data_IF_079633110065
#
_entry.id   IF_079633110065
#
_cell.length_a   1.000
_cell.length_b   1.000
_cell.length_c   1.000
_cell.angle_alpha   90.00
_cell.angle_beta   90.00
_cell.angle_gamma   90.00
#
_symmetry.space_group_name_H-M   'P 1'
#
loop_
_entity.id
_entity.type
_entity.pdbx_description
1 polymer ?
#
# COMPACT_ATOMS: atom_id res chain seq x y z
N UNK A 1 -0.91 20.88 23.70
CA UNK A 1 -1.34 19.92 22.85
C UNK A 1 -0.43 19.13 22.41
N UNK A 2 -0.20 18.18 23.58
CA UNK A 2 1.43 17.21 22.67
C UNK A 2 1.20 16.70 20.87
N UNK A 3 2.12 17.24 20.63
CA UNK A 3 1.66 16.53 18.95
C UNK A 3 2.05 15.09 18.96
N UNK A 4 0.82 14.41 18.50
CA UNK A 4 0.39 13.11 18.40
C UNK A 4 2.02 12.59 17.46
N UNK A 5 3.01 11.51 18.24
CA UNK A 5 3.70 11.28 17.92
C UNK A 5 3.36 9.88 16.78
N UNK A 6 1.82 9.50 17.32
CA UNK A 6 1.57 8.15 16.64
C UNK A 6 1.23 8.42 15.40
N UNK A 7 1.74 8.01 13.90
CA UNK A 7 1.60 8.11 12.33
C UNK A 7 1.15 6.65 12.22
N UNK A 8 0.23 6.83 11.16
CA UNK A 8 -0.70 6.03 10.74
C UNK A 8 0.43 5.79 9.04
N UNK A 9 0.73 4.56 8.61
CA UNK A 9 1.74 4.51 7.21
C UNK A 9 0.84 3.99 6.15
N UNK A 10 -0.56 3.29 7.00
CA UNK A 10 -2.11 2.94 6.03
C UNK A 10 -3.21 4.02 6.73
N UNK A 11 -3.75 4.66 6.03
CA UNK A 11 -4.69 5.45 6.54
C UNK A 11 -5.83 5.37 7.44
N UNK A 12 -6.30 5.69 8.61
CA UNK A 12 -7.59 4.86 9.10
C UNK A 12 -8.54 4.99 8.18
N UNK A 13 -8.71 6.47 7.62
CA UNK A 13 -9.91 6.84 6.88
C UNK A 13 -10.14 5.27 6.13
N UNK A 14 -9.03 5.08 5.35
CA UNK A 14 -9.14 3.76 4.42
C UNK A 14 -9.18 2.64 4.91
N UNK A 15 -8.70 2.15 6.57
CA UNK A 15 -8.55 0.40 6.60
C UNK A 15 -10.18 0.49 7.25
N UNK A 16 -10.76 1.83 7.60
CA UNK A 16 -12.59 1.38 8.47
C UNK A 16 -13.37 1.20 6.94
N UNK A 17 -12.78 1.00 6.06
CA UNK A 17 -13.39 0.47 4.59
C UNK A 17 -13.72 -0.82 4.61
N UNK A 18 -12.54 -1.55 5.62
CA UNK A 18 -12.23 -3.32 5.54
C UNK A 18 -12.41 -3.69 7.51
N UNK A 19 -13.09 -2.52 8.21
CA UNK A 19 -13.19 -2.66 9.34
C UNK A 19 -15.07 -3.40 9.76
N UNK A 20 -14.79 -4.42 10.96
CA UNK A 20 -16.57 -4.34 11.31
C UNK A 20 -16.90 -3.94 12.47
N UNK A 21 -18.08 -4.53 13.24
CA UNK A 21 -18.96 -3.18 14.45
C UNK A 21 -17.47 -2.67 15.30
N UNK A 22 -17.68 -1.47 16.07
CA UNK A 22 -16.83 -0.48 16.83
C UNK A 22 -15.50 -0.44 16.41
N UNK A 23 -15.26 -0.45 14.77
CA UNK A 23 -14.14 0.44 14.13
C UNK A 23 -12.72 -0.34 14.58
N UNK A 24 -12.98 -2.16 14.43
CA UNK A 24 -11.81 -3.19 14.58
C UNK A 24 -12.09 -4.08 13.15
N UNK A 25 -10.63 -4.52 13.06
CA UNK A 25 -9.90 -5.00 12.00
C UNK A 25 -10.08 -6.97 12.35
N UNK A 26 -10.30 -7.87 11.83
CA UNK A 26 -10.40 -9.01 11.67
C UNK A 26 -8.85 -9.13 10.88
N UNK A 27 -7.79 -9.33 11.61
CA UNK A 27 -6.71 -9.13 11.24
C UNK A 27 -5.70 -10.62 11.07
N UNK A 28 -5.13 -10.58 9.85
CA UNK A 28 -4.04 -11.94 10.10
C UNK A 28 -2.60 -11.63 10.19
N UNK A 29 -1.85 -12.06 11.43
CA UNK A 29 -0.60 -11.69 11.63
C UNK A 29 0.35 -12.56 10.92
N UNK A 30 0.92 -11.56 10.24
CA UNK A 30 2.16 -12.30 9.98
C UNK A 30 3.31 -12.22 10.71
N UNK A 31 4.42 -13.49 11.10
CA UNK A 31 5.42 -13.66 11.84
C UNK A 31 6.23 -13.71 11.09
N UNK A 32 7.57 -13.07 11.10
CA UNK A 32 8.64 -13.54 10.53
C UNK A 32 8.88 -14.90 10.71
N UNK A 33 8.49 -15.24 11.64
CA UNK A 33 9.14 -16.87 11.87
C UNK A 33 8.21 -17.59 11.98
N UNK A 34 7.14 -17.68 10.91
CA UNK A 34 6.11 -18.65 10.76
C UNK A 34 6.70 -20.09 10.03
N UNK A 35 7.83 -20.46 10.74
CA UNK A 35 7.83 -21.89 10.11
C UNK A 35 6.82 -23.26 10.39
N UNK A 36 5.80 -22.77 11.12
CA UNK A 36 5.17 -23.73 11.41
C UNK A 36 3.25 -23.89 10.46
N UNK A 37 3.10 -24.91 9.85
CA UNK A 37 2.06 -24.91 9.20
C UNK A 37 0.39 -24.26 10.50
N UNK A 38 0.31 -23.30 9.45
CA UNK A 38 -0.91 -22.69 10.19
C UNK A 38 -2.24 -23.37 10.08
N UNK A 39 -2.89 -23.88 11.26
CA UNK A 39 -3.83 -24.89 11.31
C UNK A 39 -5.27 -24.35 12.39
N UNK A 40 -6.28 -25.44 11.91
CA UNK A 40 -6.93 -24.80 12.72
C UNK A 40 -6.89 -24.70 14.23
N UNK A 41 -6.20 -25.75 15.06
CA UNK A 41 -6.25 -25.45 16.59
C UNK A 41 -4.90 -24.29 16.57
N UNK A 42 -4.32 -23.74 15.89
CA UNK A 42 -2.72 -23.01 16.53
C UNK A 42 -3.70 -21.11 15.82
N UNK A 43 -4.62 -20.99 14.63
CA UNK A 43 -5.09 -19.99 13.96
C UNK A 43 -4.96 -18.91 15.03
N UNK A 44 -6.10 -19.10 16.32
CA UNK A 44 -5.90 -17.79 17.36
C UNK A 44 -4.97 -17.10 17.49
N UNK A 45 -3.39 -17.94 17.46
CA UNK A 45 -2.37 -16.80 17.40
C UNK A 45 -1.89 -16.29 16.29
N UNK A 46 -2.44 -16.18 15.50
CA UNK A 46 -2.58 -15.39 14.44
C UNK A 46 -3.74 -14.30 13.91
N UNK A 47 -4.65 -15.04 14.26
CA UNK A 47 -5.93 -13.77 13.80
C UNK A 47 -6.58 -13.35 15.09
N UNK A 48 -6.73 -12.17 14.99
CA UNK A 48 -6.89 -11.64 16.10
C UNK A 48 -7.85 -9.98 15.73
N UNK A 49 -8.35 -9.86 16.38
CA UNK A 49 -9.31 -8.30 16.43
C UNK A 49 -8.57 -7.12 17.13
N UNK A 50 -8.00 -6.38 15.84
CA UNK A 50 -7.54 -4.98 16.52
C UNK A 50 -8.43 -3.81 16.05
N UNK A 51 -8.03 -2.45 16.64
CA UNK A 51 -8.72 -1.07 16.51
C UNK A 51 -7.75 -0.64 15.79
N UNK A 52 -8.51 -0.17 14.48
CA UNK A 52 -8.04 0.68 13.66
C UNK A 52 -6.90 1.82 14.24
N UNK A 53 -7.06 2.13 15.51
CA UNK A 53 -5.82 3.22 15.94
C UNK A 53 -4.41 2.09 16.47
N UNK A 54 -4.14 0.69 16.42
CA UNK A 54 -3.56 0.53 16.89
C UNK A 54 -2.39 -0.54 16.08
N UNK A 55 -2.93 -0.62 14.40
CA UNK A 55 -2.80 -1.09 13.25
C UNK A 55 -2.06 0.19 12.21
N UNK A 56 -0.73 -0.67 11.59
CA UNK A 56 -0.04 0.40 10.49
C UNK A 56 0.27 1.79 11.22
N UNK A 57 0.25 1.97 12.80
CA UNK A 57 0.99 3.18 13.27
C UNK A 57 2.59 2.77 13.67
N UNK A 58 3.10 4.23 13.61
CA UNK A 58 4.80 3.94 13.82
C UNK A 58 5.14 5.83 14.69
N UNK A 59 5.57 5.47 15.49
CA UNK A 59 6.22 6.73 16.09
C UNK A 59 6.50 7.40 15.43
N UNK A 60 6.90 8.60 15.24
CA UNK A 60 7.79 9.90 14.43
C UNK A 60 8.08 9.59 13.11
N UNK A 61 7.04 8.73 12.22
CA UNK A 61 6.85 7.92 11.28
C UNK A 61 7.36 9.19 10.24
N UNK A 62 6.61 9.79 9.68
CA UNK A 62 7.03 11.40 8.83
C UNK A 62 7.42 12.65 9.43
N UNK A 63 7.74 12.36 10.92
CA UNK A 63 8.25 13.81 11.76
C UNK A 63 9.40 13.97 11.21
N UNK A 64 9.84 14.96 10.48
CA UNK A 64 11.32 15.67 10.06
C UNK A 64 12.33 16.21 11.09
N UNK A 65 13.45 15.91 11.08
CA UNK A 65 14.31 16.75 12.06
C UNK A 65 14.31 17.94 11.30
N UNK A 66 13.92 19.24 11.89
CA UNK A 66 14.25 20.13 11.34
C UNK A 66 15.57 20.71 11.35
N UNK A 67 16.39 20.23 12.09
CA UNK A 67 17.85 20.44 12.49
C UNK A 67 18.78 19.83 11.52
N UNK A 68 18.01 18.44 11.10
CA UNK A 68 18.93 17.72 9.65
C UNK A 68 19.34 18.40 8.88
N UNK A 69 20.71 18.67 8.32
CA UNK A 69 21.79 18.99 7.27
C UNK A 69 20.89 18.51 6.15
N UNK A 70 20.41 16.93 5.85
CA UNK A 70 19.56 16.45 4.85
C UNK A 70 18.32 17.28 4.94
N UNK A 71 17.80 17.78 5.33
CA UNK A 71 16.67 19.02 5.04
C UNK A 71 16.61 20.28 4.77
N UNK A 72 17.16 20.11 3.47
CA UNK A 72 17.77 21.17 2.76
C UNK A 72 16.46 21.76 1.89
N UNK A 73 15.32 21.62 1.88
CA UNK A 73 13.60 22.53 1.80
C UNK A 73 13.60 23.11 3.28
N UNK A 74 13.62 23.12 4.25
CA UNK A 74 13.46 23.30 5.31
C UNK A 74 12.31 23.00 6.00
N UNK A 75 11.94 22.38 5.89
CA UNK A 75 10.45 21.60 6.01
C UNK A 75 10.45 21.29 7.43
N UNK A 76 8.46 21.51 8.23
CA UNK A 76 8.70 21.64 9.21
C UNK A 76 8.07 20.16 9.72
N UNK A 77 8.76 19.98 11.17
CA UNK A 77 8.65 18.62 11.09
C UNK A 77 7.29 17.81 11.35
N UNK A 78 6.10 18.25 11.55
CA UNK A 78 5.25 17.56 11.10
C UNK A 78 4.32 18.23 9.73
N UNK A 79 4.89 18.71 8.80
CA UNK A 79 4.30 19.13 7.49
C UNK A 79 3.86 18.16 6.34
N UNK A 80 4.52 16.80 6.58
CA UNK A 80 4.15 15.68 5.83
C UNK A 80 2.49 14.97 6.40
N UNK A 81 2.35 14.99 7.83
CA UNK A 81 1.17 14.48 8.55
C UNK A 81 0.58 15.34 8.43
N UNK A 82 0.30 16.69 8.68
CA UNK A 82 -0.68 17.48 8.49
C UNK A 82 -1.10 18.20 7.03
N UNK A 83 0.03 19.00 6.38
CA UNK A 83 -0.40 19.85 5.63
C UNK A 83 -0.42 18.37 4.22
N UNK A 84 0.38 17.32 3.91
CA UNK A 84 0.38 16.74 2.81
C UNK A 84 -0.59 15.28 3.08
N UNK A 85 -0.58 15.05 3.67
CA UNK A 85 -1.29 13.46 4.50
C UNK A 85 -2.55 14.08 5.04
N UNK A 86 -3.28 14.92 6.07
CA UNK A 86 -4.24 15.54 6.45
C UNK A 86 -5.05 16.27 5.99
N UNK A 87 -4.63 16.81 5.10
CA UNK A 87 -5.03 18.29 4.42
C UNK A 87 -5.21 18.20 3.12
N UNK A 88 -4.53 17.34 2.53
CA UNK A 88 -4.47 16.80 0.88
C UNK A 88 -4.64 15.62 0.48
N UNK A 89 -4.16 14.68 0.69
CA UNK A 89 -3.83 13.12 0.38
C UNK A 89 -5.15 12.03 0.17
N UNK A 90 -5.44 12.08 1.85
CA UNK A 90 -6.46 11.51 2.93
C UNK A 90 -7.75 11.85 2.11
N UNK A 91 -8.69 13.56 2.22
CA UNK A 91 -9.70 13.95 1.51
C UNK A 91 -9.97 13.28 0.44
N UNK A 92 -8.76 13.16 -0.44
CA UNK A 92 -9.01 12.87 -2.26
C UNK A 92 -9.20 11.60 -2.11
N UNK A 93 -8.24 10.51 -1.53
CA UNK A 93 -8.52 9.43 -1.62
C UNK A 93 -10.01 8.78 -0.75
N UNK A 94 -10.59 9.65 0.55
CA UNK A 94 -11.83 9.34 0.76
C UNK A 94 -12.84 10.19 -0.66
N UNK A 95 -13.27 10.17 -1.02
CA UNK A 95 -13.92 11.32 -2.02
C UNK A 95 -13.50 10.14 -3.12
N UNK A 96 -12.67 9.91 -3.25
CA UNK A 96 -12.68 8.77 -4.60
C UNK A 96 -13.26 7.68 -4.67
N UNK A 97 -12.77 6.81 -2.70
CA UNK A 97 -13.24 6.00 -2.27
C UNK A 97 -14.91 5.91 -2.44
N UNK A 98 -15.24 6.44 -1.57
CA UNK A 98 -17.23 7.08 -1.75
C UNK A 98 -17.72 6.89 -3.36
N UNK A 99 -17.08 7.71 -3.84
CA UNK A 99 -17.47 7.53 -5.47
C UNK A 99 -17.47 6.55 -5.78
N UNK A 100 -16.64 5.44 -5.84
CA UNK A 100 -16.44 4.23 -7.03
C UNK A 100 -17.75 3.34 -6.06
N UNK A 101 -17.67 3.15 -4.45
CA UNK A 101 -18.07 2.15 -3.50
C UNK A 101 -19.58 2.78 -3.85
N UNK A 102 -20.15 3.61 -3.97
CA UNK A 102 -21.69 4.32 -4.01
C UNK A 102 -22.04 3.66 -5.56
N UNK A 103 -21.18 3.48 -6.84
CA UNK A 103 -21.01 2.67 -7.98
C UNK A 103 -21.12 0.95 -7.82
N UNK A 104 -20.23 0.51 -7.04
CA UNK A 104 -20.04 -0.53 -6.98
C UNK A 104 -21.15 -1.06 -6.46
N UNK A 105 -22.09 -0.83 -5.35
CA UNK A 105 -23.13 -0.97 -4.74
C UNK A 105 -24.48 -0.73 -5.05
N UNK A 106 -24.60 0.18 -6.34
CA UNK A 106 -25.72 0.07 -7.79
C UNK A 106 -25.29 -1.06 -8.73
N UNK A 107 -24.09 -1.44 -8.73
CA UNK A 107 -24.05 -2.65 -9.77
C UNK A 107 -24.45 -3.92 -9.14
N UNK A 108 -24.07 -4.41 -7.76
CA UNK A 108 -24.52 -4.94 -6.74
C UNK A 108 -26.46 -5.02 -6.99
N UNK A 109 -26.58 -4.04 -6.84
CA UNK A 109 -28.18 -3.93 -6.31
C UNK A 109 -29.22 -4.26 -8.05
N UNK A 110 -28.17 -4.11 -9.00
CA UNK A 110 -28.91 -3.43 -10.38
C UNK A 110 -28.34 -4.94 -10.94
N UNK A 111 -27.77 -6.06 -10.61
CA UNK A 111 -26.83 -7.13 -10.63
C UNK A 111 -26.44 -7.29 -11.97
N UNK A 112 -26.14 -6.20 -12.19
CA UNK A 112 -25.43 -5.70 -13.60
C UNK A 112 -23.71 -6.42 -13.37
N UNK A 113 -23.20 -7.27 -13.95
CA UNK A 113 -22.26 -8.33 -14.52
C UNK A 113 -20.91 -7.15 -14.60
N UNK A 114 -21.47 -6.64 -15.74
CA UNK A 114 -20.65 -5.78 -16.11
C UNK A 114 -21.00 -4.31 -16.90
N UNK A 115 -20.17 -3.43 -16.67
CA UNK A 115 -20.92 -2.26 -16.84
C UNK A 115 -19.77 -1.30 -17.22
N UNK A 116 -19.89 -0.49 -18.16
CA UNK A 116 -19.16 0.51 -18.65
C UNK A 116 -18.94 1.83 -17.49
N UNK A 117 -17.57 2.80 -17.18
CA UNK A 117 -17.57 3.97 -16.37
C UNK A 117 -16.98 4.85 -17.01
N UNK A 118 -18.05 6.26 -17.35
CA UNK A 118 -17.27 7.57 -17.70
C UNK A 118 -16.44 8.01 -16.34
N UNK A 119 -15.33 7.81 -16.57
CA UNK A 119 -14.23 8.56 -15.35
C UNK A 119 -13.97 10.06 -16.22
N UNK A 120 -14.12 10.83 -15.11
CA UNK A 120 -13.44 12.36 -15.36
C UNK A 120 -11.78 12.13 -15.14
N UNK A 121 -10.80 13.20 -15.57
CA UNK A 121 -9.77 13.61 -15.93
C UNK A 121 -9.06 13.08 -14.41
N UNK A 122 -9.95 14.02 -13.68
CA UNK A 122 -10.19 14.60 -11.92
C UNK A 122 -10.04 13.20 -10.85
N UNK A 123 -10.87 12.00 -11.54
CA UNK A 123 -11.29 10.98 -11.06
C UNK A 123 -10.12 10.06 -11.35
N UNK A 124 -9.29 10.28 -12.56
CA UNK A 124 -8.15 9.32 -12.97
C UNK A 124 -7.26 9.91 -12.52
N UNK A 125 -6.85 11.22 -12.74
CA UNK A 125 -5.59 11.38 -11.41
C UNK A 125 -5.34 11.47 -10.44
N UNK A 126 -6.83 11.47 -9.53
CA UNK A 126 -6.41 11.09 -8.24
C UNK A 126 -6.60 9.55 -8.09
N UNK A 127 -7.16 8.85 -8.72
CA UNK A 127 -6.59 7.10 -8.15
C UNK A 127 -5.80 6.80 -8.59
N UNK A 128 -5.00 7.59 -9.81
CA UNK A 128 -3.43 7.43 -10.08
C UNK A 128 -2.53 7.33 -8.66
N UNK A 129 -2.83 9.04 -8.37
CA UNK A 129 -2.02 9.76 -7.06
C UNK A 129 -2.25 9.07 -5.86
N UNK A 130 -3.58 8.31 -5.62
CA UNK A 130 -3.93 7.39 -4.43
C UNK A 130 -3.16 6.30 -4.30
N UNK A 131 -2.94 5.19 -5.64
CA UNK A 131 -2.09 4.39 -5.59
C UNK A 131 -0.24 4.64 -5.45
N UNK A 132 -0.39 5.48 -5.92
CA UNK A 132 1.22 6.00 -5.69
C UNK A 132 1.98 6.57 -4.60
N UNK A 133 0.27 7.13 -3.65
CA UNK A 133 0.90 7.52 -2.39
C UNK A 133 1.08 6.26 -1.23
N UNK A 134 0.08 5.53 -1.59
CA UNK A 134 -0.37 5.03 -0.50
C UNK A 134 0.92 3.55 -0.67
N UNK A 135 1.74 3.37 -1.65
CA UNK A 135 2.63 2.37 -2.45
C UNK A 135 4.02 3.08 -1.82
N UNK A 136 4.45 4.17 -1.92
CA UNK A 136 5.44 5.23 -1.48
C UNK A 136 4.81 4.99 0.01
N UNK A 137 3.77 4.71 0.56
CA UNK A 137 3.63 5.05 2.69
C UNK A 137 3.88 3.56 2.89
N UNK A 138 4.65 2.50 2.00
CA UNK A 138 4.38 1.24 2.87
C UNK A 138 6.02 0.80 3.49
N UNK A 139 5.94 0.81 4.43
CA UNK A 139 6.83 0.06 5.54
C UNK A 139 8.04 -0.77 4.49
N UNK A 140 8.23 -1.28 3.80
CA UNK A 140 9.70 -1.74 2.87
C UNK A 140 10.13 -0.80 2.46
N UNK A 141 9.92 0.22 1.77
CA UNK A 141 10.42 1.85 1.24
C UNK A 141 11.22 2.12 2.73
N UNK A 142 10.63 2.19 3.53
CA UNK A 142 10.93 3.27 5.14
C UNK A 142 11.85 2.16 5.57
N UNK A 143 12.07 0.71 5.55
CA UNK A 143 12.98 -0.40 6.07
C UNK A 143 14.48 -0.30 5.20
N UNK A 144 13.73 -0.01 4.07
CA UNK A 144 14.98 -0.07 2.89
C UNK A 144 15.48 1.20 3.14
N UNK A 145 15.17 2.31 3.20
CA UNK A 145 16.14 3.73 3.58
C UNK A 145 16.64 3.98 4.89
N UNK A 146 15.86 2.61 6.23
CA UNK A 146 16.41 2.69 7.33
C UNK A 146 18.01 1.93 7.47
N UNK A 147 17.88 0.68 6.96
CA UNK A 147 18.97 -0.51 6.49
C UNK A 147 20.05 0.57 5.78
N UNK A 148 19.91 1.16 5.00
CA UNK A 148 21.00 2.42 4.26
C UNK A 148 22.05 3.13 4.93
N UNK A 149 20.47 4.19 5.77
CA UNK A 149 20.86 5.18 6.56
C UNK A 149 22.23 4.35 8.07
N UNK A 150 21.78 2.89 8.12
CA UNK A 150 22.11 2.31 9.37
C UNK A 150 23.83 2.01 9.13
N UNK A 151 23.47 1.79 7.64
CA UNK A 151 25.24 0.88 7.03
C UNK A 151 25.99 2.44 7.00
N UNK A 152 25.27 3.42 6.38
CA UNK A 152 26.09 4.56 6.39
C UNK A 152 26.60 4.97 8.22
N UNK A 153 26.07 5.30 8.89
CA UNK A 153 26.39 5.29 10.10
C UNK A 153 27.21 4.35 10.71
N UNK A 154 27.52 2.98 10.50
CA UNK A 154 28.25 2.10 10.61
C UNK A 154 29.59 2.48 9.68
N UNK A 155 30.00 2.93 8.70
CA UNK A 155 30.82 2.99 7.70
C UNK A 155 31.24 4.34 8.14
N UNK A 156 30.47 5.55 8.64
CA UNK A 156 31.23 6.98 9.14
C UNK A 156 31.47 6.52 10.59
N UNK A 157 31.63 5.74 11.73
CA UNK A 157 31.76 5.34 13.09
C UNK A 157 33.54 4.29 12.90
N UNK A 158 33.15 3.34 11.63
CA UNK A 158 34.42 2.79 11.81
C UNK A 158 35.62 3.82 11.47
N UNK A 159 34.93 4.82 9.94
CA UNK A 159 36.38 6.08 9.72
C UNK A 159 36.54 6.90 10.91
N UNK A 160 35.40 7.36 11.83
CA UNK A 160 36.19 7.97 12.48
C UNK A 160 36.44 7.64 14.04
N UNK A 161 37.06 6.04 13.76
CA UNK A 161 37.85 5.74 14.60
C UNK A 161 38.90 6.15 14.66
N UNK A 162 39.45 6.48 13.08
CA UNK A 162 40.86 7.03 13.25
C UNK A 162 41.58 8.10 13.59
N UNK A 163 42.50 8.11 14.19
CA UNK A 163 42.48 10.01 14.09
C UNK A 163 42.49 11.22 13.62
N UNK A 164 42.52 10.57 12.84
CA UNK A 164 43.16 11.53 11.05
C UNK A 164 41.28 12.17 11.01
N UNK A 165 40.17 11.45 11.38
CA UNK A 165 39.05 11.50 11.08
C UNK A 165 38.04 11.70 11.71
N UNK A 166 38.16 12.16 13.14
CA UNK A 166 37.25 12.33 14.28
C UNK A 166 36.15 13.29 14.29
N UNK A 167 36.33 14.01 12.81
CA UNK A 167 34.80 14.92 12.76
C UNK A 167 33.98 14.31 12.19
N UNK A 168 33.79 12.83 11.51
CA UNK A 168 33.26 12.19 10.49
C UNK A 168 32.14 11.40 11.82
N UNK A 169 32.51 11.44 13.41
CA UNK A 169 31.44 11.37 14.38
C UNK A 169 30.40 12.45 14.23
N UNK A 170 30.51 13.61 14.52
CA UNK A 170 29.84 14.35 14.34
C UNK A 170 28.76 14.53 13.02
N UNK A 171 29.45 14.04 12.30
CA UNK A 171 28.07 13.77 11.33
C UNK A 171 26.89 12.98 11.08
N UNK A 172 25.64 14.10 11.00
CA UNK A 172 23.92 13.01 11.64
C UNK A 172 24.21 12.64 10.27
N UNK A 173 23.63 11.32 10.46
CA UNK A 173 22.63 10.57 9.79
C UNK A 173 21.83 11.28 8.54
N UNK A 174 21.46 10.48 7.89
CA UNK A 174 20.32 11.31 7.03
C UNK A 174 18.87 11.07 8.15
N UNK A 175 18.64 12.13 8.05
CA UNK A 175 16.61 11.87 8.37
C UNK A 175 15.68 11.50 7.50
N UNK A 176 15.72 10.07 7.67
CA UNK A 176 15.40 9.40 7.08
C UNK A 176 13.30 9.75 6.33
N UNK A 177 13.33 10.42 7.15
CA UNK A 177 11.18 11.01 7.04
C UNK A 177 11.66 12.17 6.24
N UNK A 178 12.90 13.16 6.33
CA UNK A 178 12.67 13.65 5.24
C UNK A 178 13.30 13.08 3.50
N UNK A 179 14.08 11.94 3.48
CA UNK A 179 14.58 11.34 2.65
C UNK A 179 13.75 10.65 2.32
N UNK A 180 13.08 9.96 2.96
CA UNK A 180 11.57 8.96 1.98
C UNK A 180 10.83 10.17 1.77
N UNK A 181 10.19 11.12 1.97
CA UNK A 181 9.60 12.02 1.38
C UNK A 181 10.41 12.52 0.13
N UNK A 182 11.21 13.17 0.34
CA UNK A 182 11.89 14.09 -0.71
C UNK A 182 12.16 12.94 -1.66
N UNK A 183 12.55 11.63 -1.98
CA UNK A 183 12.50 11.02 -2.97
C UNK A 183 11.19 10.25 -3.62
N UNK A 184 10.27 10.48 -2.41
CA UNK A 184 8.82 10.04 -3.14
C UNK A 184 7.82 11.28 -3.25
N UNK A 185 7.22 11.38 -1.96
CA UNK A 185 6.03 12.15 -1.69
C UNK A 185 6.07 13.82 -2.77
N UNK A 186 7.49 14.30 -2.64
CA UNK A 186 7.85 15.47 -3.36
C UNK A 186 8.69 16.07 -4.44
N UNK A 187 8.49 14.30 -4.82
CA UNK A 187 9.31 14.32 -6.32
C UNK A 187 8.54 14.20 -7.29
N UNK A 188 8.16 15.16 -8.00
CA UNK A 188 7.73 15.69 -8.91
C UNK A 188 7.90 14.94 -10.76
N UNK A 189 8.98 14.79 -10.81
CA UNK A 189 9.22 14.28 -11.43
C UNK A 189 9.04 12.62 -11.29
N UNK A 190 9.15 11.93 -10.01
CA UNK A 190 8.99 10.62 -9.95
C UNK A 190 7.09 10.12 -10.42
N UNK A 191 6.62 11.33 -10.02
CA UNK A 191 5.29 11.18 -9.84
C UNK A 191 4.39 11.72 -11.20
N UNK A 192 5.14 12.15 -12.04
CA UNK A 192 5.07 12.70 -13.21
C UNK A 192 5.15 11.54 -14.28
N UNK A 193 6.50 10.63 -14.22
CA UNK A 193 6.86 9.52 -14.86
C UNK A 193 5.80 8.25 -14.52
N UNK A 194 5.56 8.11 -13.02
CA UNK A 194 4.61 7.67 -12.94
C UNK A 194 2.87 7.56 -13.90
N UNK A 195 2.45 8.80 -13.68
CA UNK A 195 0.94 9.08 -14.09
C UNK A 195 1.46 8.66 -15.37
N UNK A 196 2.31 9.39 -16.12
CA UNK A 196 2.53 9.06 -17.57
C UNK A 196 2.52 7.73 -18.01
N UNK A 197 3.13 7.04 -16.69
CA UNK A 197 2.77 5.25 -17.58
C UNK A 197 1.52 5.15 -17.36
N UNK A 198 0.64 5.12 -16.11
CA UNK A 198 -0.34 4.40 -16.02
C UNK A 198 -1.20 4.96 -16.35
N UNK A 199 -1.40 6.02 -16.93
CA UNK A 199 -2.74 6.42 -17.98
C UNK A 199 -2.44 6.20 -19.24
N UNK A 200 -2.03 5.13 -19.67
CA UNK A 200 -1.65 4.63 -20.88
C UNK A 200 -2.31 3.13 -20.43
N UNK A 201 -2.07 2.93 -19.24
CA UNK A 201 -2.48 1.23 -18.77
C UNK A 201 -4.46 1.57 -19.08
N UNK A 202 -4.75 0.02 -19.07
CA UNK A 202 -6.35 -0.24 -19.12
C UNK A 202 -6.82 -0.24 -17.58
N UNK A 203 -7.43 0.75 -16.88
CA UNK A 203 -8.26 0.81 -15.97
C UNK A 203 -9.24 0.01 -15.87
N UNK A 204 -9.67 -0.79 -14.62
CA UNK A 204 -10.64 -1.62 -14.28
C UNK A 204 -11.30 -1.90 -12.73
N UNK A 205 -12.40 -2.11 -12.61
CA UNK A 205 -12.97 -1.85 -11.32
C UNK A 205 -13.58 -3.36 -10.94
N UNK A 206 -13.04 -4.01 -10.15
CA UNK A 206 -13.68 -5.34 -8.96
C UNK A 206 -14.69 -5.10 -8.43
N UNK A 207 -15.80 -5.75 -8.38
CA UNK A 207 -17.15 -5.31 -7.23
C UNK A 207 -16.93 -7.64 -6.84
N UNK A 208 -16.53 -7.43 -5.61
CA UNK A 208 -16.94 -8.57 -4.70
C UNK A 208 -18.54 -8.61 -4.02
N UNK A 209 -19.04 -9.16 -4.36
CA UNK A 209 -20.75 -9.50 -3.84
C UNK A 209 -20.51 -9.64 -2.52
N UNK A 210 -19.61 -10.35 -1.96
CA UNK A 210 -19.77 -10.60 -0.10
C UNK A 210 -18.80 -9.57 0.29
N UNK A 211 -17.82 -9.44 -0.35
CA UNK A 211 -17.16 -8.58 0.41
C UNK A 211 -16.02 -8.96 0.72
N UNK A 212 -15.17 -9.36 0.09
CA UNK A 212 -14.50 -10.75 0.03
C UNK A 212 -12.70 -10.06 -0.31
N UNK A 213 -12.93 -9.33 -0.50
CA UNK A 213 -11.43 -8.24 -1.13
C UNK A 213 -10.58 -8.35 0.29
N UNK A 214 -9.35 -8.44 0.60
CA UNK A 214 -8.67 -8.55 1.57
C UNK A 214 -7.50 -7.29 1.36
N UNK A 215 -7.20 -5.93 2.77
CA UNK A 215 -6.14 -5.41 2.42
C UNK A 215 -4.88 -6.00 3.36
N UNK A 216 -3.45 -5.00 2.86
CA UNK A 216 -2.60 -5.44 3.68
C UNK A 216 -2.14 -3.65 4.41
N UNK A 217 -1.12 -4.24 5.50
CA UNK A 217 -0.32 -2.93 5.52
C UNK A 217 0.69 -2.71 4.26
N UNK A 218 0.48 -3.51 3.02
CA UNK A 218 0.90 -3.16 2.14
C UNK A 218 0.15 -2.99 0.70
N UNK A 219 -0.94 -1.83 0.98
CA UNK A 219 -2.09 -2.54 0.37
C UNK A 219 -1.72 -2.51 -1.32
N UNK A 220 -0.87 -1.21 -2.07
CA UNK A 220 -0.81 -1.56 -3.33
C UNK A 220 0.15 -2.57 -4.00
N UNK A 221 -0.64 -3.49 -4.88
CA UNK A 221 0.40 -4.83 -5.38
C UNK A 221 0.85 -4.46 -6.84
N UNK A 222 2.16 -4.63 -6.56
CA UNK A 222 2.83 -4.60 -8.22
C UNK A 222 3.42 -6.22 -8.12
N UNK A 223 2.46 -6.46 -9.51
CA UNK A 223 2.25 -7.69 -10.65
C UNK A 223 3.05 -7.60 -11.62
N UNK A 224 4.11 -8.67 -12.05
CA UNK A 224 4.75 -8.69 -13.40
C UNK A 224 4.90 -10.12 -13.34
N UNK A 225 4.07 -9.87 -14.64
CA UNK A 225 4.43 -11.36 -15.34
C UNK A 225 5.51 -11.51 -16.16
N UNK A 226 6.39 -13.30 -15.66
CA UNK A 226 7.50 -13.59 -15.74
C UNK A 226 7.73 -13.94 -16.85
N UNK A 227 9.04 -14.12 -17.42
CA UNK A 227 9.18 -14.81 -18.82
C UNK A 227 8.49 -16.33 -18.04
N UNK A 228 8.11 -17.62 -18.93
CA UNK A 228 7.84 -18.82 -18.77
C UNK A 228 6.73 -19.11 -17.36
N UNK A 229 5.65 -18.22 -17.79
CA UNK A 229 4.86 -18.12 -16.23
C UNK A 229 5.48 -18.11 -14.88
N UNK A 230 6.62 -17.27 -14.53
CA UNK A 230 6.48 -17.02 -13.37
C UNK A 230 6.27 -15.83 -12.81
N UNK A 231 5.40 -15.75 -12.13
CA UNK A 231 5.17 -14.30 -12.31
C UNK A 231 5.63 -13.86 -11.09
N UNK A 232 6.09 -12.63 -10.86
CA UNK A 232 6.84 -12.15 -9.77
C UNK A 232 6.17 -11.01 -9.15
N UNK A 233 5.88 -10.85 -7.60
CA UNK A 233 5.49 -9.86 -7.10
C UNK A 233 6.26 -9.20 -6.37
N UNK A 234 5.86 -7.64 -5.83
CA UNK A 234 6.61 -7.28 -5.66
C UNK A 234 7.45 -6.07 -6.03
N UNK A 235 7.50 -6.08 -7.94
CA UNK A 235 8.58 -5.73 -8.30
C UNK A 235 7.96 -3.92 -8.16
N UNK A 236 8.99 -3.36 -8.26
CA UNK A 236 8.87 -1.87 -8.17
C UNK A 236 8.02 -1.03 -9.51
N UNK A 237 7.61 -0.24 -9.35
CA UNK A 237 6.72 0.41 -10.64
C UNK A 237 7.39 1.08 -12.05
N UNK A 238 8.87 1.20 -11.46
CA UNK A 238 9.60 1.55 -12.64
C UNK A 238 9.64 0.31 -13.79
N UNK A 239 9.61 -0.92 -13.44
CA UNK A 239 9.89 -1.30 -14.25
C UNK A 239 8.65 -1.66 -15.18
N UNK A 240 9.00 -1.89 -16.44
CA UNK A 240 8.16 -1.52 -18.00
C UNK A 240 7.05 -2.20 -17.53
N UNK A 241 6.88 -3.71 -17.23
CA UNK A 241 5.72 -4.37 -17.59
C UNK A 241 5.43 -4.47 -16.35
N UNK A 242 3.88 -4.16 -16.40
CA UNK A 242 2.76 -4.39 -14.27
C UNK A 242 1.88 -4.32 -14.68
N UNK A 243 1.09 -5.33 -14.00
CA UNK A 243 -0.38 -4.87 -13.10
C UNK A 243 -0.25 -4.51 -12.12
N UNK A 244 -1.21 -3.32 -11.20
CA UNK A 244 -1.49 -3.20 -10.41
C UNK A 244 -2.73 -3.00 -9.42
N UNK A 245 -2.78 -4.02 -8.41
CA UNK A 245 -3.93 -3.85 -7.41
C UNK A 245 -4.24 -3.24 -6.50
N UNK A 246 -5.21 -2.52 -5.96
CA UNK A 246 -5.31 -1.61 -4.46
C UNK A 246 -6.84 -1.99 -4.27
N UNK A 247 -7.11 -3.08 -3.45
CA UNK A 247 -8.44 -2.84 -2.75
C UNK A 247 -8.51 -1.48 -2.12
N UNK A 248 -9.44 -0.66 -2.87
CA UNK A 248 -10.30 0.20 -2.04
C UNK A 248 -11.02 0.12 -0.99
N UNK A 249 -12.06 -0.97 -1.15
CA UNK A 249 -12.90 -1.33 -0.05
C UNK A 249 -12.87 -2.67 0.00
N UNK A 250 -13.75 -3.02 1.11
CA UNK A 250 -13.88 -4.85 0.97
C UNK A 250 -15.10 -5.23 0.17
N UNK A 251 -15.75 -4.32 -0.85
CA UNK A 251 -15.71 -4.74 -1.88
C UNK A 251 -15.98 -4.35 -3.67
N UNK A 252 -14.27 -3.48 -3.15
CA UNK A 252 -13.81 -2.65 -4.63
C UNK A 252 -12.46 -2.79 -4.45
N UNK A 253 -12.19 -3.35 -5.90
CA UNK A 253 -10.71 -3.02 -6.56
C UNK A 253 -10.48 -2.89 -7.36
N UNK A 254 -9.48 -1.56 -7.26
CA UNK A 254 -9.07 -0.80 -8.24
C UNK A 254 -7.99 -1.56 -9.16
N UNK A 255 -7.75 -2.05 -10.62
CA UNK A 255 -6.57 -2.65 -11.31
C UNK A 255 -6.44 -1.83 -11.96
N UNK A 256 -5.06 -1.58 -12.66
CA UNK A 256 -4.27 -1.30 -13.73
C UNK A 256 -3.71 -1.88 -14.44
N UNK A 257 -3.60 -2.18 -16.32
CA UNK A 257 -3.20 -3.05 -16.60
C UNK A 257 -2.14 -2.88 -17.83
N UNK A 258 -0.80 -3.19 -17.58
CA UNK A 258 -0.49 -2.66 -19.14
C UNK A 258 -0.85 -3.45 -20.60
N UNK A 259 -1.33 -2.96 -21.42
CA UNK A 259 -2.18 -3.52 -22.23
C UNK A 259 -1.38 -4.16 -23.75
N UNK A 260 -0.39 -4.14 -23.54
CA UNK A 260 1.07 -4.83 -24.56
C UNK A 260 1.36 -6.14 -23.91
N UNK A 261 1.21 -5.98 -22.39
CA UNK A 261 1.47 -7.70 -21.82
C UNK A 261 0.07 -8.32 -21.38
N UNK A 262 -1.23 -7.45 -21.43
CA UNK A 262 -2.24 -7.84 -20.84
C UNK A 262 -3.20 -7.09 -22.04
N UNK A 263 -3.45 -8.13 -23.40
CA UNK A 263 -3.81 -7.28 -24.22
C UNK A 263 -5.83 -7.10 -24.19
N UNK A 264 -5.83 -8.52 -23.46
CA UNK A 264 -7.24 -8.88 -23.58
C UNK A 264 -7.79 -7.20 -22.80
N UNK A 265 -7.34 -7.07 -21.58
CA UNK A 265 -7.55 -5.96 -20.99
C UNK A 265 -8.24 -4.84 -21.39
N UNK A 266 -7.83 -4.66 -22.76
CA UNK A 266 -8.29 -4.06 -23.82
C UNK A 266 -9.70 -3.80 -24.02
N UNK A 267 -10.39 -5.11 -23.68
CA UNK A 267 -11.83 -5.60 -23.98
C UNK A 267 -12.33 -5.05 -22.82
N UNK A 268 -12.19 -4.71 -21.52
CA UNK A 268 -12.59 -4.54 -20.14
C UNK A 268 -12.25 -2.73 -19.50
N UNK A 269 -11.10 -2.28 -20.50
CA UNK A 269 -11.01 -1.30 -19.78
C UNK A 269 -11.98 0.25 -19.59
N UNK A 270 -11.72 0.81 -18.43
CA UNK A 270 -13.07 1.50 -17.94
C UNK A 270 -14.26 0.78 -18.32
N UNK A 271 -13.95 -0.32 -17.36
CA UNK A 271 -15.10 -1.24 -16.91
C UNK A 271 -15.05 -1.24 -15.52
N UNK A 272 -16.51 -1.71 -14.63
CA UNK A 272 -16.89 -2.18 -12.97
C UNK A 272 -17.41 -3.38 -13.77
N UNK A 273 -16.69 -4.54 -12.70
CA UNK A 273 -17.76 -6.03 -13.10
C UNK A 273 -17.26 -6.44 -11.98
N UNK A 274 -18.66 -8.01 -11.34
CA UNK A 274 -18.56 -8.24 -10.46
C UNK A 274 -17.58 -9.74 -10.71
N UNK A 275 -16.82 -10.11 -9.70
CA UNK A 275 -16.33 -11.25 -9.95
C UNK A 275 -16.42 -12.08 -9.26
N UNK A 276 -16.35 -13.52 -9.32
CA UNK A 276 -15.73 -14.93 -8.83
C UNK A 276 -14.91 -14.72 -7.55
N UNK A 277 -15.08 -15.97 -6.88
CA UNK A 277 -14.38 -15.97 -5.59
C UNK A 277 -13.23 -16.50 -6.12
N UNK A 278 -12.89 -17.41 -7.20
CA UNK A 278 -11.38 -17.70 -7.54
C UNK A 278 -10.93 -16.75 -7.60
N UNK A 279 -11.15 -15.57 -8.26
CA UNK A 279 -10.52 -14.06 -8.79
C UNK A 279 -10.20 -13.58 -7.05
N UNK A 280 -11.61 -13.34 -6.13
CA UNK A 280 -11.04 -13.03 -5.35
C UNK A 280 -10.03 -13.45 -3.96
N UNK A 281 -9.94 -15.35 -4.35
CA UNK A 281 -9.01 -16.10 -4.00
C UNK A 281 -7.60 -15.18 -4.44
N UNK A 282 -6.97 -15.46 -6.21
CA UNK A 282 -6.49 -14.90 -6.16
C UNK A 282 -6.00 -13.71 -5.43
N UNK A 283 -6.40 -12.77 -5.72
CA UNK A 283 -5.70 -11.11 -5.10
C UNK A 283 -5.79 -11.18 -3.95
N UNK A 284 -6.55 -11.62 -3.41
CA UNK A 284 -6.55 -12.25 -1.92
C UNK A 284 -4.96 -12.48 -1.75
N UNK A 285 -4.31 -13.41 -1.93
CA UNK A 285 -2.98 -13.97 -1.88
C UNK A 285 -1.87 -13.25 -2.54
N UNK A 286 -2.47 -12.34 -3.25
CA UNK A 286 -1.31 -11.34 -3.35
C UNK A 286 -0.97 -10.36 -2.34
N UNK A 287 -2.33 -10.19 -1.57
CA UNK A 287 -2.37 -9.15 -0.24
C UNK A 287 -1.53 -9.20 0.76
N UNK A 288 -1.33 -11.12 0.91
CA UNK A 288 -0.55 -11.63 2.13
C UNK A 288 0.73 -11.70 1.72
N UNK A 289 1.12 -11.71 0.17
CA UNK A 289 2.51 -11.83 -0.04
C UNK A 289 3.06 -10.32 0.02
N UNK A 290 2.43 -9.76 -0.23
CA UNK A 290 2.83 -8.09 -0.61
C UNK A 290 3.01 -7.59 1.29
N UNK A 291 2.25 -8.12 1.85
CA UNK A 291 2.14 -7.80 3.35
C UNK A 291 3.80 -7.94 4.27
N UNK A 292 3.82 -7.31 4.69
CA UNK A 292 4.86 -7.18 5.75
C UNK A 292 4.50 -7.84 7.58
N UNK A 293 3.20 -7.54 7.88
CA UNK A 293 2.89 -7.69 9.17
C UNK A 293 1.44 -7.83 9.30
N UNK A 294 0.74 -7.56 8.50
CA UNK A 294 -0.93 -7.59 8.54
C UNK A 294 -1.64 -8.11 7.49
N UNK A 295 -2.70 -8.60 7.62
CA UNK A 295 -3.76 -8.76 6.46
C UNK A 295 -5.34 -8.27 7.08
N UNK A 296 -5.66 -7.34 6.44
CA UNK A 296 -6.81 -7.29 7.05
C UNK A 296 -8.00 -7.52 6.17
N UNK A 297 -9.58 -8.21 6.98
CA UNK A 297 -10.60 -9.04 6.27
C UNK A 297 -11.70 -7.85 7.09
N UNK A 298 -12.98 -8.23 6.29
CA UNK A 298 -13.84 -7.22 6.73
C UNK A 298 -14.58 -8.39 7.79
N UNK A 299 -14.73 -9.77 6.95
CA UNK A 299 -14.67 -10.88 7.56
C UNK A 299 -14.08 -11.53 8.29
N UNK A 300 -14.27 -12.52 9.47
CA UNK A 300 -13.22 -13.07 10.21
C UNK A 300 -12.89 -14.67 9.65
N UNK A 301 -13.04 -14.33 8.13
CA UNK A 301 -12.37 -15.86 7.67
C UNK A 301 -11.06 -15.66 6.94
N UNK A 302 -10.27 -16.51 6.75
CA UNK A 302 -8.62 -16.49 6.77
C UNK A 302 -8.50 -18.10 5.98
N UNK A 303 -8.82 -18.28 5.59
CA UNK A 303 -9.17 -20.08 5.49
C UNK A 303 -8.38 -20.21 4.06
N UNK A 304 -7.99 -19.28 3.26
CA UNK A 304 -7.40 -19.81 2.85
C UNK A 304 -5.74 -19.51 2.94
N UNK A 305 -5.27 -18.94 4.03
CA UNK A 305 -3.97 -19.12 4.30
C UNK A 305 -3.69 -20.53 5.30
N UNK A 306 -4.74 -20.78 5.70
CA UNK A 306 -4.50 -21.78 6.98
C UNK A 306 -4.26 -23.36 6.13
N UNK A 307 -4.48 -23.34 4.71
CA UNK A 307 -3.73 -24.52 4.32
C UNK A 307 -2.86 -24.64 3.79
N UNK A 308 -1.78 -26.08 3.74
CA UNK A 308 -0.36 -25.55 2.77
C UNK A 308 -0.28 -24.93 1.80
N UNK A 309 0.43 -24.00 1.07
CA UNK A 309 0.49 -23.85 -0.05
C UNK A 309 0.93 -25.16 -1.17
N UNK A 310 0.08 -25.77 -1.37
CA UNK A 310 0.83 -26.91 -2.37
C UNK A 310 1.20 -26.14 -3.44
N UNK A 311 2.76 -26.29 -3.68
CA UNK A 311 3.32 -25.86 -4.51
C UNK A 311 3.08 -26.94 -5.42
N UNK A 312 2.40 -26.06 -6.40
CA UNK A 312 2.15 -26.22 -7.60
C UNK A 312 2.68 -25.93 -8.49
#
# INVERSE_FOLDING_TARGET
MGDTKRQHYVPRTFLKHFSFVGKRLHTFLLGKEITSVITEENKSLFIKDISLSDVCVSQDYYTIDESNPSNNRGLKAMCLEKEFFQDFAEPKLTLIIKTFDELAHKILNDKQYVSSVKFTDEQLYYLALSAFIQYHRSPRLRHSLESVNSIMKNILSTLASDKEHKDLSNIKGLDVAFTHADKTYLNLHLWRMFYLKISNYCILLRVSENGNFFTSDNPVVIHKLGAKGKDTLNVNFYADEFSLFFPLTSHLMLEYYNPTCFPEALKMNKTISIVDSKYENQVNKYQYINAEKFVFSYKNDFSLFLKPISNG
#
